data_IF_572839564727
#
_entry.id   IF_572839564727
#
_cell.length_a   1.000
_cell.length_b   1.000
_cell.length_c   1.000
_cell.angle_alpha   90.00
_cell.angle_beta   90.00
_cell.angle_gamma   90.00
#
_symmetry.space_group_name_H-M   'P 1'
#
loop_
_entity.id
_entity.type
_entity.pdbx_description
1 polymer ?
#
# COMPACT_ATOMS: atom_id res chain seq x y z
N UNK A 1 15.23 12.46 18.90
CA UNK A 1 16.17 12.77 17.54
C UNK A 1 17.13 13.66 17.62
N UNK A 2 18.31 13.25 17.75
CA UNK A 2 19.31 13.96 18.85
C UNK A 2 19.93 14.80 17.24
N UNK A 3 20.31 16.44 17.72
CA UNK A 3 21.24 17.03 16.97
C UNK A 3 22.69 16.14 16.53
N UNK A 4 22.36 16.03 15.15
CA UNK A 4 23.34 16.31 14.28
C UNK A 4 24.40 17.09 14.07
N UNK A 5 25.81 17.61 14.74
CA UNK A 5 25.92 18.39 14.78
C UNK A 5 26.14 19.32 13.86
N UNK A 6 25.66 21.08 13.76
CA UNK A 6 25.90 21.55 12.17
C UNK A 6 26.91 21.73 11.39
N UNK A 7 27.97 21.09 12.48
CA UNK A 7 29.13 21.11 12.21
C UNK A 7 29.82 20.14 10.75
N UNK A 8 28.81 18.37 11.27
CA UNK A 8 29.00 17.77 10.44
C UNK A 8 28.21 17.77 8.93
N UNK A 9 27.08 18.23 9.20
CA UNK A 9 26.23 18.72 7.80
C UNK A 9 27.01 19.71 7.25
N UNK A 10 27.18 20.80 7.70
CA UNK A 10 29.04 21.68 7.00
C UNK A 10 29.98 20.94 6.56
N UNK A 11 30.16 20.26 6.75
CA UNK A 11 31.48 19.38 5.78
C UNK A 11 30.94 18.36 5.21
N UNK A 12 29.73 17.85 5.24
CA UNK A 12 29.26 16.79 3.85
C UNK A 12 28.95 17.87 3.10
N UNK A 13 28.56 18.80 2.82
CA UNK A 13 28.77 20.08 2.03
C UNK A 13 29.43 19.95 1.45
N UNK A 14 30.85 20.15 1.52
CA UNK A 14 32.16 19.98 0.86
C UNK A 14 32.39 18.95 0.10
N UNK A 15 31.87 18.04 0.06
CA UNK A 15 31.97 16.65 -0.58
C UNK A 15 31.47 16.58 -1.86
N UNK A 16 32.08 16.55 -2.94
CA UNK A 16 31.95 17.07 -4.50
C UNK A 16 30.34 16.19 -4.70
N UNK A 17 30.66 15.35 -4.53
CA UNK A 17 29.87 14.38 -5.01
C UNK A 17 28.31 14.34 -4.80
N UNK A 18 28.01 15.25 -3.38
CA UNK A 18 26.54 15.61 -2.87
C UNK A 18 26.43 17.04 -2.89
N UNK A 19 27.42 17.80 -3.78
CA UNK A 19 27.22 19.29 -4.16
C UNK A 19 27.07 18.98 -5.57
N UNK A 20 27.35 17.89 -6.28
CA UNK A 20 26.38 17.56 -7.96
C UNK A 20 25.33 16.79 -7.38
N UNK A 21 25.21 16.04 -6.26
CA UNK A 21 23.61 15.67 -6.15
C UNK A 21 22.84 16.91 -5.74
N UNK A 22 22.90 17.60 -5.07
CA UNK A 22 22.06 18.74 -4.71
C UNK A 22 21.90 19.87 -5.82
N UNK A 23 22.88 19.95 -6.14
CA UNK A 23 22.92 20.93 -7.86
C UNK A 23 21.13 20.58 -8.04
N UNK A 24 21.05 19.21 -8.63
CA UNK A 24 20.28 18.67 -9.09
C UNK A 24 18.97 18.95 -8.68
N UNK A 25 18.79 19.00 -7.08
CA UNK A 25 17.70 20.11 -6.47
C UNK A 25 17.50 21.66 -6.68
N UNK A 26 18.24 22.39 -6.88
CA UNK A 26 18.96 23.53 -6.89
C UNK A 26 18.23 23.82 -8.46
N UNK A 27 18.51 23.22 -9.54
CA UNK A 27 18.16 23.56 -11.05
C UNK A 27 17.16 22.93 -11.33
N UNK A 28 16.19 22.69 -10.30
CA UNK A 28 14.90 21.85 -10.55
C UNK A 28 14.59 20.62 -11.37
N UNK A 29 15.92 20.31 -11.57
CA UNK A 29 15.97 18.79 -11.81
C UNK A 29 15.55 18.03 -11.38
N UNK A 30 15.52 17.74 -9.82
CA UNK A 30 15.06 17.22 -8.81
C UNK A 30 14.11 17.87 -8.05
N UNK A 31 12.71 17.50 -7.56
CA UNK A 31 12.09 18.28 -6.67
C UNK A 31 11.95 17.17 -5.87
N UNK A 32 11.64 15.33 -5.51
CA UNK A 32 12.42 15.07 -4.64
C UNK A 32 12.59 13.07 -5.37
N UNK A 33 13.41 12.74 -4.67
CA UNK A 33 14.32 11.49 -4.94
C UNK A 33 13.34 10.44 -4.93
N UNK A 34 12.58 9.95 -6.06
CA UNK A 34 11.80 8.72 -5.76
C UNK A 34 12.93 7.41 -6.40
N UNK A 35 12.72 6.14 -6.08
CA UNK A 35 13.51 5.38 -6.08
C UNK A 35 12.51 4.89 -7.52
N UNK A 36 13.22 3.79 -8.24
CA UNK A 36 12.74 3.13 -9.78
C UNK A 36 12.78 1.61 -9.32
N UNK A 37 11.58 0.87 -9.94
CA UNK A 37 11.52 -0.19 -9.11
C UNK A 37 12.30 -0.97 -10.43
N UNK A 38 13.22 -2.30 -10.07
CA UNK A 38 13.78 -3.17 -11.08
C UNK A 38 13.59 -4.56 -10.75
N UNK A 39 12.88 -5.59 -11.55
CA UNK A 39 12.26 -7.01 -10.90
C UNK A 39 13.81 -7.58 -10.52
N UNK A 40 14.80 -7.70 -11.02
CA UNK A 40 16.06 -8.20 -10.69
C UNK A 40 16.64 -7.41 -9.48
N UNK A 41 16.46 -6.23 -9.18
CA UNK A 41 17.79 -5.67 -8.17
C UNK A 41 16.74 -5.22 -7.12
N UNK A 42 15.60 -5.03 -7.36
CA UNK A 42 14.94 -4.22 -6.52
C UNK A 42 15.02 -2.64 -6.66
N UNK A 43 14.12 -1.88 -5.72
CA UNK A 43 14.62 -0.39 -5.81
C UNK A 43 15.71 0.15 -6.07
N UNK A 44 15.74 1.08 -7.20
CA UNK A 44 17.45 1.80 -7.57
C UNK A 44 17.39 3.17 -7.72
N UNK A 45 18.00 3.99 -7.30
CA UNK A 45 18.30 5.25 -7.89
C UNK A 45 19.19 6.07 -8.76
N UNK A 46 18.23 5.79 -10.18
CA UNK A 46 19.68 5.96 -11.16
C UNK A 46 20.01 7.65 -11.44
N UNK A 47 19.38 8.55 -10.39
CA UNK A 47 19.89 9.99 -10.58
C UNK A 47 20.96 10.11 -9.87
N UNK A 48 21.42 9.50 -8.90
CA UNK A 48 22.39 9.18 -7.39
C UNK A 48 23.30 8.42 -7.99
N UNK A 49 23.07 7.21 -8.53
CA UNK A 49 24.00 5.97 -9.21
C UNK A 49 24.86 6.61 -10.44
N UNK A 50 24.36 7.54 -11.21
CA UNK A 50 25.35 8.14 -12.10
C UNK A 50 26.29 9.27 -11.48
N UNK A 51 25.76 9.37 -10.11
CA UNK A 51 27.04 10.38 -9.27
C UNK A 51 27.95 9.19 -8.36
N UNK A 52 27.52 8.32 -8.04
CA UNK A 52 28.45 7.84 -7.04
C UNK A 52 28.89 6.44 -7.39
N UNK A 53 28.20 5.81 -8.60
CA UNK A 53 28.15 4.42 -9.10
C UNK A 53 26.79 3.17 -8.91
N UNK A 54 28.34 2.20 -8.10
CA UNK A 54 27.39 0.80 -7.96
C UNK A 54 26.12 1.02 -6.64
N UNK A 55 25.24 0.52 -6.42
CA UNK A 55 23.90 0.50 -6.09
C UNK A 55 24.44 0.55 -4.32
N UNK A 56 25.37 -0.27 -3.86
CA UNK A 56 26.00 -0.27 -2.30
C UNK A 56 26.44 1.21 -1.96
N UNK A 57 26.90 1.85 -2.79
CA UNK A 57 27.71 2.96 -2.58
C UNK A 57 26.17 4.17 -2.72
N UNK A 58 25.41 3.96 -3.67
CA UNK A 58 24.37 4.43 -3.41
C UNK A 58 23.70 4.57 -2.31
N UNK A 59 23.20 3.35 -1.62
CA UNK A 59 22.30 3.04 -0.85
C UNK A 59 23.32 3.76 0.88
N UNK A 60 24.95 3.64 1.14
CA UNK A 60 25.95 4.37 1.86
C UNK A 60 25.20 5.74 1.64
N UNK A 61 25.74 5.92 0.69
CA UNK A 61 25.39 7.65 0.57
C UNK A 61 23.84 8.40 1.12
N UNK A 62 23.04 7.73 0.27
CA UNK A 62 21.75 8.34 0.49
C UNK A 62 21.77 8.36 2.32
N UNK A 63 22.25 7.30 2.96
CA UNK A 63 21.64 6.97 4.51
C UNK A 63 22.29 8.10 5.19
N UNK A 64 23.75 8.00 4.89
CA UNK A 64 24.77 9.14 5.43
C UNK A 64 24.33 10.40 5.33
N UNK A 65 23.56 10.63 4.26
CA UNK A 65 22.69 12.09 3.80
C UNK A 65 21.38 12.22 4.30
N UNK A 66 20.57 10.80 5.25
CA UNK A 66 20.11 11.22 5.96
C UNK A 66 19.77 11.07 7.24
N UNK A 67 20.98 10.63 7.37
CA UNK A 67 21.55 10.41 9.12
C UNK A 67 22.17 11.69 9.78
N UNK A 68 22.80 12.53 8.79
CA UNK A 68 23.43 13.40 9.17
C UNK A 68 22.66 14.88 8.69
N UNK A 69 20.90 14.21 8.25
CA UNK A 69 19.89 15.73 8.36
C UNK A 69 19.41 16.23 6.83
N UNK A 70 20.65 15.73 6.12
CA UNK A 70 20.47 16.83 4.50
C UNK A 70 19.09 16.07 4.15
N UNK A 71 18.65 15.17 3.75
CA UNK A 71 17.61 14.65 3.50
C UNK A 71 16.63 13.83 4.52
N UNK A 72 15.35 13.73 4.12
CA UNK A 72 13.91 12.92 4.84
C UNK A 72 13.64 11.87 4.25
N UNK A 73 13.13 11.19 4.87
CA UNK A 73 12.76 9.74 4.31
C UNK A 73 11.54 9.73 4.38
N UNK A 74 10.79 9.54 3.14
CA UNK A 74 9.14 8.77 3.31
C UNK A 74 8.95 7.59 2.84
N UNK A 75 7.68 6.84 3.51
CA UNK A 75 7.73 5.54 3.03
C UNK A 75 7.39 5.73 1.17
N UNK A 76 7.94 5.16 0.89
CA UNK A 76 7.58 5.25 -0.82
C UNK A 76 6.44 4.05 -1.13
N UNK A 77 6.68 2.77 -1.03
CA UNK A 77 6.40 1.34 -1.34
C UNK A 77 6.47 0.32 -0.51
N UNK A 78 6.17 -1.12 -0.88
CA UNK A 78 6.07 -2.06 0.13
C UNK A 78 6.10 -3.15 -0.85
N UNK A 79 7.21 -4.01 -0.97
CA UNK A 79 7.19 -5.39 -1.64
C UNK A 79 7.57 -6.49 -0.85
N UNK A 80 7.19 -7.30 -1.04
CA UNK A 80 6.68 -9.07 -0.46
C UNK A 80 7.74 -9.25 -0.92
N UNK A 81 8.80 -10.27 -0.28
CA UNK A 81 9.73 -11.24 -0.17
C UNK A 81 9.42 -12.18 -0.10
N UNK A 82 10.15 -13.64 -0.80
CA UNK A 82 9.75 -15.04 -0.11
C UNK A 82 10.59 -14.97 1.04
N UNK A 83 10.26 -15.48 1.90
CA UNK A 83 11.21 -15.45 3.17
C UNK A 83 12.16 -16.42 3.13
N UNK A 84 11.91 -17.49 2.30
CA UNK A 84 12.65 -18.70 2.12
C UNK A 84 13.91 -18.00 0.84
N UNK A 85 14.02 -17.64 -0.49
CA UNK A 85 14.76 -16.96 -1.10
C UNK A 85 14.86 -15.66 -1.66
N UNK A 86 14.19 -14.93 -0.83
CA UNK A 86 14.38 -13.22 -0.78
C UNK A 86 14.17 -12.55 -2.48
N UNK A 87 13.40 -13.40 -3.37
CA UNK A 87 12.58 -12.85 -4.19
C UNK A 87 11.73 -11.92 -3.92
N UNK A 88 11.57 -11.11 -5.05
CA UNK A 88 10.24 -10.20 -5.24
C UNK A 88 9.41 -11.02 -5.82
N UNK A 89 9.56 -11.55 -6.46
CA UNK A 89 8.33 -12.31 -7.41
C UNK A 89 7.72 -13.10 -7.05
N UNK A 90 6.48 -13.14 -6.51
CA UNK A 90 5.73 -13.72 -5.37
C UNK A 90 4.61 -12.90 -5.60
N UNK A 91 3.27 -14.79 -5.97
CA UNK A 91 2.53 -14.25 -5.56
C UNK A 91 1.55 -14.31 -4.75
N UNK A 92 0.81 -13.18 -4.11
CA UNK A 92 0.13 -13.02 -2.72
C UNK A 92 -1.39 -13.46 -3.28
N UNK A 93 -2.20 -14.44 -2.69
CA UNK A 93 -3.47 -14.48 -2.17
C UNK A 93 -4.31 -13.70 -0.78
N UNK A 94 -5.18 -12.91 -1.08
CA UNK A 94 -5.76 -12.42 -0.02
C UNK A 94 -7.05 -13.41 0.39
N UNK A 95 -6.80 -14.11 1.49
CA UNK A 95 -7.81 -15.20 1.95
C UNK A 95 -8.87 -14.73 2.99
N UNK A 96 -10.19 -14.93 3.40
CA UNK A 96 -10.62 -15.37 4.41
C UNK A 96 -10.23 -15.62 5.70
N UNK A 97 -10.21 -14.97 6.54
CA UNK A 97 -9.38 -15.47 7.72
C UNK A 97 -10.37 -16.36 8.57
N UNK A 98 -11.48 -16.42 8.31
CA UNK A 98 -12.54 -17.29 8.58
C UNK A 98 -12.47 -19.05 7.92
N UNK A 99 -12.90 -18.87 6.97
CA UNK A 99 -12.84 -20.34 5.99
C UNK A 99 -11.67 -20.87 5.31
N UNK A 100 -10.53 -19.51 5.02
CA UNK A 100 -9.50 -19.17 4.14
C UNK A 100 -9.77 -19.89 2.50
N UNK A 101 -10.42 -19.14 2.38
CA UNK A 101 -11.12 -18.79 0.85
C UNK A 101 -10.03 -17.82 0.30
N UNK A 102 -9.53 -18.35 -1.14
CA UNK A 102 -9.13 -17.00 -1.70
C UNK A 102 -9.89 -16.24 -3.07
N UNK A 103 -11.25 -17.15 -2.93
CA UNK A 103 -12.77 -16.68 -3.82
C UNK A 103 -13.19 -15.75 -2.74
N UNK A 104 -13.11 -14.63 -2.44
CA UNK A 104 -13.80 -13.68 -1.75
C UNK A 104 -14.70 -12.88 -2.54
N UNK A 105 -15.97 -12.84 -1.93
CA UNK A 105 -16.57 -12.08 -3.19
C UNK A 105 -17.60 -11.00 -1.66
N UNK A 106 -17.84 -10.17 -1.87
CA UNK A 106 -18.26 -8.96 -1.10
C UNK A 106 -20.04 -9.28 -1.62
N UNK A 107 -20.74 -9.20 -0.34
CA UNK A 107 -22.33 -9.09 -0.47
C UNK A 107 -22.77 -8.07 0.35
N UNK A 108 -23.88 -8.13 0.36
CA UNK A 108 -24.82 -7.23 1.29
C UNK A 108 -25.08 -7.85 2.26
N UNK A 109 -25.37 -7.69 4.06
CA UNK A 109 -26.36 -8.78 4.04
C UNK A 109 -27.50 -7.44 4.48
N UNK A 110 -28.70 -8.62 4.19
CA UNK A 110 -29.74 -8.08 4.02
C UNK A 110 -30.72 -8.36 5.55
N UNK A 111 -31.27 -7.86 6.50
CA UNK A 111 -32.48 -8.19 7.16
C UNK A 111 -33.66 -8.00 7.07
N UNK A 112 -34.71 -8.38 6.61
CA UNK A 112 -36.09 -8.39 6.51
C UNK A 112 -36.73 -7.82 7.76
N UNK A 113 -36.96 -6.77 7.99
CA UNK A 113 -37.73 -6.09 9.74
C UNK A 113 -38.47 -6.76 9.93
N UNK A 114 -39.96 -7.09 9.38
CA UNK A 114 -40.82 -7.81 9.79
C UNK A 114 -40.39 -9.39 10.36
N UNK A 115 -40.03 -9.64 9.99
CA UNK A 115 -39.57 -11.26 10.57
C UNK A 115 -38.53 -11.81 10.78
N UNK A 116 -37.25 -10.43 10.65
CA UNK A 116 -36.26 -10.82 11.44
C UNK A 116 -35.03 -11.82 10.84
N UNK A 117 -35.41 -12.09 9.46
CA UNK A 117 -34.67 -12.77 9.22
C UNK A 117 -33.56 -12.02 8.34
N UNK A 118 -32.09 -12.69 8.29
CA UNK A 118 -30.80 -11.64 7.97
C UNK A 118 -29.85 -13.14 7.84
N UNK A 119 -29.64 -12.37 6.41
CA UNK A 119 -28.58 -13.26 5.43
C UNK A 119 -28.21 -12.50 3.95
N UNK A 120 -27.08 -12.94 3.66
CA UNK A 120 -26.41 -12.22 2.07
C UNK A 120 -27.28 -11.91 1.01
N UNK A 121 -27.25 -10.57 0.38
CA UNK A 121 -28.13 -10.23 -0.72
C UNK A 121 -28.88 -11.37 -1.54
N UNK A 122 -27.68 -11.87 -1.96
CA UNK A 122 -28.29 -13.50 -3.03
C UNK A 122 -29.15 -14.18 -2.74
N UNK A 123 -29.34 -14.51 -1.23
CA UNK A 123 -30.17 -15.11 -0.67
C UNK A 123 -31.73 -14.83 -0.68
N UNK A 124 -31.93 -13.13 -0.72
CA UNK A 124 -32.87 -12.78 -1.21
C UNK A 124 -33.45 -12.27 -2.64
N UNK A 125 -32.18 -12.62 -3.32
CA UNK A 125 -32.59 -12.17 -4.97
C UNK A 125 -33.38 -13.91 -5.84
N UNK A 126 -34.92 -13.64 -5.90
CA UNK A 126 -35.44 -14.95 -6.33
C UNK A 126 -36.14 -14.33 -7.92
N UNK A 127 -35.82 -14.36 -8.47
CA UNK A 127 -35.88 -14.28 -10.01
C UNK A 127 -36.16 -12.85 -10.36
N UNK A 128 -35.00 -12.06 -10.22
CA UNK A 128 -34.73 -10.40 -10.02
C UNK A 128 -35.73 -9.83 -9.25
N UNK A 129 -36.45 -10.05 -8.03
CA UNK A 129 -36.60 -9.57 -7.27
C UNK A 129 -36.13 -10.15 -5.45
N UNK A 130 -36.25 -9.22 -4.60
CA UNK A 130 -35.68 -9.24 -3.62
C UNK A 130 -36.91 -9.32 -2.31
N UNK A 131 -36.54 -11.19 -2.28
CA UNK A 131 -37.99 -11.65 -1.65
C UNK A 131 -37.33 -12.16 -0.13
N UNK A 132 -37.97 -12.26 0.74
CA UNK A 132 -37.38 -13.14 1.78
C UNK A 132 -37.34 -14.36 1.63
N UNK A 133 -36.57 -15.25 1.78
CA UNK A 133 -36.86 -16.94 1.79
C UNK A 133 -37.20 -17.63 2.79
N UNK A 134 -37.29 -16.86 4.11
CA UNK A 134 -37.92 -17.32 5.12
C UNK A 134 -39.33 -17.71 5.19
N UNK A 135 -40.21 -16.34 4.85
CA UNK A 135 -41.87 -15.73 4.88
C UNK A 135 -42.27 -15.27 3.55
N UNK A 136 -41.06 -15.36 2.81
CA UNK A 136 -41.78 -15.09 1.05
C UNK A 136 -42.31 -13.84 0.88
N UNK A 137 -42.17 -12.78 1.55
CA UNK A 137 -42.44 -11.44 1.44
C UNK A 137 -41.65 -10.66 0.44
N UNK A 138 -42.07 -9.87 -0.52
CA UNK A 138 -41.32 -9.22 -1.13
C UNK A 138 -40.62 -8.17 -0.33
N UNK A 139 -39.40 -7.48 -0.52
CA UNK A 139 -38.74 -6.78 0.15
C UNK A 139 -38.66 -5.12 -0.82
N UNK A 140 -39.56 -4.18 -0.44
CA UNK A 140 -40.00 -3.27 -1.90
C UNK A 140 -39.89 -1.74 -1.50
N UNK A 141 -39.04 -1.64 0.44
CA UNK A 141 -39.38 -0.21 0.83
C UNK A 141 -38.44 -0.33 1.88
N UNK A 142 -36.54 0.18 1.52
CA UNK A 142 -35.88 0.90 2.45
C UNK A 142 -36.17 1.05 3.05
N UNK A 143 -35.75 0.65 4.43
CA UNK A 143 -35.49 0.99 6.04
C UNK A 143 -36.97 1.01 6.22
N UNK A 144 -37.84 0.42 5.73
CA UNK A 144 -39.40 0.11 6.10
C UNK A 144 -39.57 -1.37 6.33
N UNK A 145 -39.25 -2.17 5.22
CA UNK A 145 -39.72 -3.48 5.44
C UNK A 145 -38.51 -4.46 4.55
N UNK A 146 -37.29 -3.53 5.14
CA UNK A 146 -35.89 -4.15 4.79
C UNK A 146 -34.69 -3.41 5.45
N UNK A 147 -33.91 -3.37 5.70
CA UNK A 147 -32.21 -3.14 5.42
C UNK A 147 -31.51 -3.67 5.33
N UNK A 148 -30.29 -3.13 4.99
CA UNK A 148 -28.45 -3.33 4.78
C UNK A 148 -28.15 -3.53 6.07
N UNK A 149 -28.14 -4.62 6.43
CA UNK A 149 -27.65 -4.65 8.32
C UNK A 149 -26.14 -4.98 8.15
N UNK A 150 -24.84 -5.04 7.27
CA UNK A 150 -23.87 -4.56 7.28
C UNK A 150 -23.28 -5.49 5.51
N UNK A 151 -22.29 -5.45 5.53
CA UNK A 151 -21.07 -6.11 4.34
C UNK A 151 -20.38 -7.58 5.23
N UNK A 152 -20.97 -8.58 4.31
CA UNK A 152 -20.54 -9.98 4.17
C UNK A 152 -19.59 -10.27 3.58
N UNK A 153 -18.33 -10.62 3.85
CA UNK A 153 -17.54 -11.18 2.59
C UNK A 153 -17.19 -13.14 2.98
N UNK A 154 -17.80 -13.89 1.60
CA UNK A 154 -17.65 -15.06 1.25
C UNK A 154 -17.06 -15.54 1.02
#
# INVERSE_FOLDING_TARGET
MSKTSKAERTEVYKDHRVQLFLSKFVSGELSELNPVYDPKYGYKYPAVEAIVGEARITEEFLRHLFEVGVLKRKLYDKIVYCPHCNSANVSVHYCCPHCKSFDIRKSSLIEHVPCGYIDTEEHFQIKGKLTCPKCHKELTKPDVNYRKAGVWCT
#
